data_IF_544073625956
#
_entry.id   IF_544073625956
#
_cell.length_a   1.000
_cell.length_b   1.000
_cell.length_c   1.000
_cell.angle_alpha   90.00
_cell.angle_beta   90.00
_cell.angle_gamma   90.00
#
_symmetry.space_group_name_H-M   'P 1'
#
loop_
_entity.id
_entity.type
_entity.pdbx_description
1 polymer ?
#
# COMPACT_ATOMS: atom_id res chain seq x y z
N UNK A 1 0.11 3.16 13.54
CA UNK A 1 0.40 4.43 12.37
C UNK A 1 -1.04 5.39 12.72
N UNK A 2 -2.21 5.23 12.87
CA UNK A 2 -3.95 5.99 12.79
C UNK A 2 -4.03 6.66 14.01
N UNK A 3 -3.20 6.72 15.71
CA UNK A 3 -3.22 6.95 16.15
C UNK A 3 -2.67 7.72 16.86
N UNK A 4 -2.09 8.77 15.97
CA UNK A 4 -1.26 9.60 15.59
C UNK A 4 -0.65 10.82 14.36
N UNK A 5 -1.30 9.39 13.60
CA UNK A 5 -1.38 10.24 11.93
C UNK A 5 -2.78 10.52 11.47
N UNK A 6 -3.25 11.63 11.20
CA UNK A 6 -4.53 11.53 10.60
C UNK A 6 -4.94 11.77 8.83
N UNK A 7 -3.29 11.33 8.32
CA UNK A 7 -3.62 10.99 6.94
C UNK A 7 -4.07 9.43 6.65
N UNK A 8 -5.28 9.91 5.91
CA UNK A 8 -5.70 8.22 5.35
C UNK A 8 -4.96 7.11 4.94
N UNK A 9 -5.05 5.96 5.49
CA UNK A 9 -4.07 4.35 5.30
C UNK A 9 -4.77 4.03 4.89
N UNK A 10 -4.30 3.66 3.23
CA UNK A 10 -4.25 2.03 2.87
C UNK A 10 -3.33 0.86 3.27
N UNK A 11 -4.11 -0.15 3.14
CA UNK A 11 -3.48 -1.52 4.03
C UNK A 11 -3.43 -2.15 3.02
N UNK A 12 -2.32 -3.00 2.44
CA UNK A 12 -1.95 -4.45 2.27
C UNK A 12 -2.70 -5.49 3.02
N UNK A 13 -3.75 -5.98 2.43
CA UNK A 13 -4.57 -7.49 3.10
C UNK A 13 -4.34 -9.02 2.73
N UNK A 14 -3.54 -8.55 1.48
CA UNK A 14 -2.98 -9.86 0.87
C UNK A 14 -3.95 -10.62 0.23
N UNK A 15 -4.38 -11.87 0.51
CA UNK A 15 -5.68 -12.87 0.17
C UNK A 15 -6.77 -12.62 1.05
N UNK A 16 -6.72 -11.90 2.33
CA UNK A 16 -8.15 -11.72 3.46
C UNK A 16 -7.62 -12.18 4.80
N UNK A 17 -6.28 -12.78 4.93
CA UNK A 17 -5.68 -13.44 6.10
C UNK A 17 -6.33 -14.53 6.71
N UNK A 18 -7.05 -15.47 5.30
CA UNK A 18 -7.75 -16.89 5.61
C UNK A 18 -8.20 -17.41 4.43
N UNK A 19 -8.84 -18.54 4.35
CA UNK A 19 -9.25 -19.33 3.39
C UNK A 19 -10.81 -19.26 2.77
N UNK A 20 -11.14 -18.66 3.80
CA UNK A 20 -12.96 -18.35 3.97
C UNK A 20 -13.08 -16.93 4.03
N UNK A 21 -14.56 -16.66 3.69
CA UNK A 21 -15.61 -15.57 3.76
C UNK A 21 -15.06 -14.61 5.03
N UNK A 22 -15.25 -15.96 6.07
CA UNK A 22 -15.35 -15.42 7.83
C UNK A 22 -13.91 -14.95 7.75
N UNK A 23 -12.90 -15.05 7.42
CA UNK A 23 -11.58 -14.60 7.58
C UNK A 23 -11.74 -13.18 6.69
N UNK A 24 -12.06 -13.29 5.46
CA UNK A 24 -12.08 -11.95 4.91
C UNK A 24 -12.72 -10.66 5.67
N UNK A 25 -14.33 -11.28 6.03
CA UNK A 25 -15.50 -10.30 6.83
C UNK A 25 -14.87 -9.61 8.04
N UNK A 26 -13.81 -10.76 8.78
CA UNK A 26 -13.44 -10.19 9.82
C UNK A 26 -11.98 -9.35 9.79
N UNK A 27 -11.19 -9.55 8.97
CA UNK A 27 -10.23 -8.43 8.21
C UNK A 27 -10.54 -7.29 8.12
N UNK A 28 -11.85 -7.29 7.60
CA UNK A 28 -12.57 -5.72 6.83
C UNK A 28 -12.90 -4.88 8.21
N UNK A 29 -13.73 -5.66 9.04
CA UNK A 29 -13.85 -5.22 10.09
C UNK A 29 -13.21 -5.02 11.63
N UNK A 30 -11.67 -5.52 11.51
CA UNK A 30 -10.44 -4.76 12.05
C UNK A 30 -9.64 -3.89 11.64
N UNK A 31 -10.05 -3.89 10.71
CA UNK A 31 -8.93 -2.74 10.00
C UNK A 31 -9.70 -1.27 10.05
N UNK A 32 -11.46 -1.70 9.53
CA UNK A 32 -11.78 -0.38 9.61
C UNK A 32 -11.39 0.03 10.97
N UNK A 33 -11.95 -0.83 12.35
CA UNK A 33 -11.82 -0.57 13.42
C UNK A 33 -10.35 -0.27 14.21
N UNK A 34 -9.75 -0.61 13.65
CA UNK A 34 -7.59 -0.05 13.73
C UNK A 34 -7.55 1.58 13.28
N UNK A 35 -8.57 2.16 12.30
CA UNK A 35 -9.01 3.12 11.76
C UNK A 35 -8.49 3.56 10.32
N UNK A 36 -8.18 2.30 9.67
CA UNK A 36 -7.47 2.13 8.40
C UNK A 36 -8.55 2.82 7.69
N UNK A 37 -8.37 3.85 6.19
CA UNK A 37 -9.37 4.02 5.51
C UNK A 37 -9.34 3.64 4.08
N UNK A 38 -8.68 2.71 3.39
CA UNK A 38 -8.27 1.23 2.46
C UNK A 38 -7.49 0.45 2.87
N UNK A 39 -8.22 -1.01 2.37
CA UNK A 39 -7.79 -1.49 1.74
C UNK A 39 -7.18 -2.45 0.51
N UNK A 40 -6.12 -3.17 -0.05
CA UNK A 40 -6.36 -3.54 -1.32
C UNK A 40 -6.21 -5.47 -0.47
N UNK A 41 -7.02 -5.98 -1.36
CA UNK A 41 -7.26 -7.78 -1.51
C UNK A 41 -6.69 -8.32 -2.83
N UNK A 42 -6.03 -9.39 -3.07
CA UNK A 42 -5.09 -9.77 -4.35
C UNK A 42 -5.74 -11.17 -4.47
N UNK A 43 -6.00 -11.38 -5.51
CA UNK A 43 -6.58 -13.05 -6.99
C UNK A 43 -5.12 -13.80 -6.73
N UNK A 44 -4.28 -13.64 -5.55
CA UNK A 44 -3.13 -14.94 -5.62
C UNK A 44 -4.16 -16.23 -4.79
N UNK A 45 -3.25 -17.03 -5.33
CA UNK A 45 -3.13 -18.60 -3.98
C UNK A 45 -2.72 -17.96 -2.60
N UNK A 46 -3.03 -18.79 -1.95
CA UNK A 46 -2.82 -18.42 -0.04
C UNK A 46 -1.43 -18.29 -0.19
N UNK A 47 -0.56 -19.31 -0.69
CA UNK A 47 1.16 -18.74 -0.67
C UNK A 47 1.60 -17.97 -1.38
N UNK A 48 0.94 -17.03 -1.48
CA UNK A 48 1.18 -15.25 -2.02
C UNK A 48 2.82 -15.40 -2.32
N UNK A 49 3.04 -15.06 -3.36
CA UNK A 49 4.19 -14.04 -3.93
C UNK A 49 4.36 -12.63 -4.12
N UNK A 50 5.40 -12.18 -4.02
CA UNK A 50 5.81 -10.67 -4.53
C UNK A 50 5.53 -10.67 -5.80
N UNK A 51 4.29 -9.79 -6.42
CA UNK A 51 3.99 -9.16 -7.45
C UNK A 51 5.31 -9.33 -9.17
N UNK A 52 6.52 -8.86 -8.76
CA UNK A 52 7.39 -8.63 -9.73
C UNK A 52 8.47 -9.42 -9.08
N UNK A 53 7.70 -11.17 -8.61
CA UNK A 53 8.83 -12.31 -8.95
C UNK A 53 7.92 -13.76 -9.70
N UNK A 54 8.39 -14.03 -10.46
CA UNK A 54 7.85 -15.34 -11.23
C UNK A 54 7.18 -16.44 -10.85
N UNK A 55 6.47 -17.58 -11.79
CA UNK A 55 5.03 -18.22 -11.07
C UNK A 55 4.61 -17.86 -9.88
N UNK A 56 3.62 -16.60 -10.30
CA UNK A 56 2.61 -16.92 -9.67
C UNK A 56 1.46 -17.40 -9.25
N UNK A 57 0.64 -17.73 -8.81
CA UNK A 57 -0.61 -19.02 -8.82
C UNK A 57 -1.91 -17.70 -8.17
N UNK A 58 -2.26 -17.18 -9.48
CA UNK A 58 -3.73 -17.00 -9.15
C UNK A 58 -5.01 -17.84 -9.00
N UNK A 59 -6.12 -17.27 -8.45
CA UNK A 59 -7.12 -18.08 -8.39
C UNK A 59 -8.25 -17.69 -9.26
N UNK A 60 -9.25 -18.75 -9.45
CA UNK A 60 -10.37 -18.34 -10.47
C UNK A 60 -10.58 -17.26 -10.38
N UNK A 61 -11.49 -16.34 -11.31
CA UNK A 61 -11.90 -14.93 -11.51
C UNK A 61 -13.52 -15.34 -10.53
N UNK A 62 -14.00 -16.39 -10.54
CA UNK A 62 -15.09 -16.24 -9.50
C UNK A 62 -14.68 -16.67 -8.07
N UNK A 63 -13.79 -16.87 -7.32
CA UNK A 63 -13.42 -17.21 -6.57
C UNK A 63 -12.84 -15.60 -5.95
N UNK A 64 -11.91 -15.12 -6.62
CA UNK A 64 -11.86 -13.51 -6.40
C UNK A 64 -13.15 -12.92 -6.34
N UNK A 65 -14.02 -13.08 -6.89
CA UNK A 65 -14.98 -12.12 -7.40
C UNK A 65 -15.84 -12.59 -5.81
N UNK A 66 -15.83 -14.11 -5.44
CA UNK A 66 -16.23 -13.90 -3.88
C UNK A 66 -15.77 -13.66 -2.68
N UNK A 67 -14.24 -13.57 -3.01
CA UNK A 67 -13.53 -12.22 -1.98
C UNK A 67 -13.77 -11.15 -1.86
N UNK A 68 -13.86 -10.41 -2.94
CA UNK A 68 -14.55 -9.11 -2.56
C UNK A 68 -16.09 -8.74 -2.33
N UNK A 69 -16.89 -9.78 -2.61
CA UNK A 69 -17.86 -9.96 -2.07
C UNK A 69 -18.38 -9.95 -0.87
N UNK A 70 -17.19 -10.97 -0.19
CA UNK A 70 -17.41 -10.96 1.42
C UNK A 70 -16.63 -9.65 1.98
N UNK A 71 -15.57 -9.07 1.23
CA UNK A 71 -15.08 -7.92 2.03
C UNK A 71 -16.34 -6.70 2.13
N UNK A 72 -17.01 -6.91 0.62
CA UNK A 72 -18.26 -5.41 0.27
C UNK A 72 -18.82 -5.38 1.42
N UNK A 73 -19.92 -6.83 1.87
CA UNK A 73 -20.53 -7.41 2.63
C UNK A 73 -20.25 -7.32 3.99
N UNK A 74 -18.81 -6.99 4.47
CA UNK A 74 -18.41 -7.24 5.77
C UNK A 74 -18.38 -5.78 6.48
N UNK A 75 -18.03 -4.19 4.83
CA UNK A 75 -17.92 -3.40 5.68
C UNK A 75 -19.02 -2.47 6.82
N UNK A 76 -18.06 -1.90 7.35
CA UNK A 76 -19.15 -1.47 8.64
C UNK A 76 -18.82 0.43 8.61
N UNK A 77 -18.25 0.51 7.78
CA UNK A 77 -17.95 1.89 7.47
C UNK A 77 -18.21 2.57 5.51
N UNK A 78 -19.20 2.98 5.28
CA UNK A 78 -19.48 3.58 3.91
C UNK A 78 -18.11 3.88 3.18
N UNK A 79 -17.31 5.18 4.34
CA UNK A 79 -16.10 5.69 3.63
C UNK A 79 -15.06 4.74 2.83
N UNK A 80 -14.99 3.58 3.80
CA UNK A 80 -13.70 2.82 4.04
C UNK A 80 -14.03 1.98 2.42
N UNK A 81 -12.76 2.43 1.96
CA UNK A 81 -12.81 1.54 0.19
C UNK A 81 -12.00 0.41 0.25
N UNK A 82 -12.42 -0.60 -0.77
CA UNK A 82 -12.07 -1.49 -0.80
C UNK A 82 -11.50 -1.87 -2.18
N UNK A 83 -10.24 -2.16 -2.41
CA UNK A 83 -8.80 -1.91 -3.37
C UNK A 83 -9.23 -3.46 -4.10
N UNK A 84 -9.56 -3.82 -5.27
CA UNK A 84 -9.27 -5.37 -5.95
C UNK A 84 -8.13 -4.96 -6.68
N UNK A 85 -6.67 -6.18 -6.21
CA UNK A 85 -5.09 -6.13 -6.41
C UNK A 85 -5.72 -7.06 -7.50
N UNK A 86 -4.95 -7.45 -9.18
CA UNK A 86 -4.62 -8.41 -9.75
C UNK A 86 -3.15 -8.42 -10.15
N UNK A 87 -2.86 -9.81 -9.86
CA UNK A 87 -1.79 -10.40 -10.42
C UNK A 87 -1.82 -10.97 -12.08
N UNK A 88 -2.57 -11.11 -12.54
CA UNK A 88 -3.07 -11.90 -13.67
C UNK A 88 -1.96 -11.43 -14.82
N UNK A 89 -1.93 -10.00 -14.79
CA UNK A 89 -1.24 -9.61 -16.28
C UNK A 89 0.23 -10.51 -16.87
N UNK A 90 1.15 -10.98 -16.06
CA UNK A 90 2.00 -11.60 -15.62
C UNK A 90 1.58 -13.07 -16.36
N UNK A 91 0.85 -13.76 -16.44
CA UNK A 91 -0.05 -14.95 -16.39
C UNK A 91 -1.03 -15.09 -17.76
N UNK A 92 -1.67 -14.44 -17.67
CA UNK A 92 -2.96 -14.24 -18.68
C UNK A 92 -3.17 -13.18 -19.50
N UNK A 93 -2.25 -12.46 -19.22
CA UNK A 93 -1.99 -10.86 -20.27
C UNK A 93 -3.14 -10.42 -20.42
N UNK A 94 -2.90 -8.74 -20.60
CA UNK A 94 -3.44 -7.66 -20.40
C UNK A 94 -5.34 -7.48 -20.71
N UNK A 95 -5.55 -8.21 -21.54
CA UNK A 95 -7.23 -8.06 -21.57
C UNK A 95 -7.71 -8.96 -20.87
N UNK A 96 -7.27 -10.47 -20.24
CA UNK A 96 -7.93 -10.79 -19.46
C UNK A 96 -7.92 -10.46 -17.88
N UNK A 97 -6.94 -9.87 -17.86
CA UNK A 97 -6.61 -9.11 -16.43
C UNK A 97 -7.80 -7.42 -16.12
N UNK A 98 -8.06 -7.48 -17.63
CA UNK A 98 -8.74 -6.10 -17.23
C UNK A 98 -10.02 -6.55 -17.43
N UNK A 99 -10.11 -7.82 -18.00
CA UNK A 99 -11.72 -8.44 -17.91
C UNK A 99 -12.09 -8.99 -16.00
N UNK A 100 -11.58 -9.32 -15.81
CA UNK A 100 -10.91 -9.88 -13.96
C UNK A 100 -11.49 -8.56 -13.63
N UNK A 101 -10.38 -7.34 -13.72
CA UNK A 101 -11.01 -6.05 -12.72
C UNK A 101 -12.20 -5.69 -12.79
N UNK A 102 -12.58 -5.32 -14.23
CA UNK A 102 -14.33 -5.12 -14.57
C UNK A 102 -15.46 -5.92 -13.30
N UNK A 103 -14.34 -7.51 -13.76
CA UNK A 103 -15.78 -8.31 -12.37
C UNK A 103 -15.13 -7.97 -11.34
N UNK A 104 -14.71 -7.68 -11.22
CA UNK A 104 -13.99 -6.98 -9.26
C UNK A 104 -14.70 -5.83 -8.93
N UNK A 105 -14.77 -4.85 -9.66
CA UNK A 105 -15.77 -3.66 -9.69
C UNK A 105 -17.01 -3.78 -10.08
N UNK A 106 -17.58 -4.92 -9.97
CA UNK A 106 -19.16 -5.12 -9.99
C UNK A 106 -19.47 -6.05 -9.18
N UNK A 107 -18.33 -6.67 -8.64
CA UNK A 107 -18.63 -7.47 -7.16
C UNK A 107 -18.30 -6.17 -6.05
N UNK A 108 -18.35 -5.13 -5.98
CA UNK A 108 -18.22 -4.69 -4.84
C UNK A 108 -16.77 -3.70 -4.86
N UNK A 109 -15.77 -3.77 -5.60
CA UNK A 109 -14.79 -3.54 -5.23
C UNK A 109 -14.54 -1.92 -5.91
N UNK A 110 -14.03 -0.74 -5.21
CA UNK A 110 -14.40 0.51 -5.10
C UNK A 110 -13.14 1.34 -6.35
N UNK A 111 -11.97 0.47 -6.32
CA UNK A 111 -10.66 0.51 -7.31
C UNK A 111 -9.79 -0.34 -7.41
N UNK A 112 -9.18 -0.54 -8.29
CA UNK A 112 -8.24 -1.43 -9.05
C UNK A 112 -6.45 -0.97 -8.59
N UNK A 113 -5.69 -2.33 -8.55
CA UNK A 113 -4.35 -1.92 -8.31
C UNK A 113 -3.90 -3.38 -9.43
N UNK A 114 -3.90 -2.69 -11.05
CA UNK A 114 -3.32 -3.80 -11.64
C UNK A 114 -1.73 -3.68 -11.74
N UNK A 115 -1.23 -4.89 -11.40
CA UNK A 115 0.47 -5.36 -10.76
C UNK A 115 1.30 -5.77 -11.85
N UNK A 116 2.33 -4.93 -11.97
CA UNK A 116 3.40 -5.29 -12.88
C UNK A 116 2.95 -5.00 -14.14
N UNK A 117 2.30 -3.74 -14.47
CA UNK A 117 2.00 -3.34 -15.69
C UNK A 117 3.47 -2.42 -16.06
N UNK A 118 4.37 -2.67 -17.50
CA UNK A 118 5.52 -2.08 -17.88
C UNK A 118 5.62 -0.86 -18.96
N UNK A 119 4.32 -1.08 -19.76
CA UNK A 119 3.72 -0.07 -20.64
C UNK A 119 2.68 0.74 -20.05
N UNK A 120 3.19 2.66 -20.56
CA UNK A 120 2.28 3.45 -20.10
C UNK A 120 0.82 3.13 -20.86
N UNK A 121 0.57 2.66 -21.99
CA UNK A 121 -0.48 2.56 -23.00
C UNK A 121 -1.60 1.31 -22.37
N UNK A 122 -0.86 0.75 -21.16
CA UNK A 122 -1.82 -0.67 -20.62
C UNK A 122 -2.26 0.09 -19.07
N UNK A 123 -1.87 0.78 -19.12
CA UNK A 123 -2.88 1.71 -17.99
C UNK A 123 -3.53 2.27 -18.33
N UNK A 124 -3.96 3.07 -19.41
CA UNK A 124 -4.43 3.88 -20.58
C UNK A 124 -5.73 2.46 -20.76
N UNK A 125 -5.73 1.88 -20.76
CA UNK A 125 -6.45 0.37 -21.53
C UNK A 125 -7.22 -0.05 -20.19
N UNK A 126 -6.39 -0.09 -18.99
CA UNK A 126 -7.48 -0.48 -17.87
C UNK A 126 -8.10 0.84 -17.25
N UNK A 127 -7.40 2.12 -17.31
CA UNK A 127 -8.48 3.03 -16.70
C UNK A 127 -9.49 3.42 -17.88
N UNK A 128 -9.75 2.94 -18.76
CA UNK A 128 -11.15 3.22 -19.86
C UNK A 128 -12.22 2.07 -19.66
N UNK A 129 -11.68 0.74 -19.72
CA UNK A 129 -12.19 -0.19 -19.11
C UNK A 129 -12.95 -0.09 -17.86
N UNK A 130 -11.78 0.03 -16.78
CA UNK A 130 -12.62 -0.12 -15.18
C UNK A 130 -13.83 0.89 -14.62
N UNK A 131 -13.17 2.54 -15.17
CA UNK A 131 -13.84 3.23 -15.39
C UNK A 131 -14.29 4.17 -13.49
N UNK A 132 -12.96 3.26 -12.84
CA UNK A 132 -12.89 3.80 -11.36
C UNK A 132 -11.28 4.08 -11.30
N UNK A 133 -10.72 4.68 -9.83
CA UNK A 133 -9.60 5.19 -10.21
C UNK A 133 -8.33 4.15 -10.44
N UNK A 134 -7.73 3.91 -10.57
CA UNK A 134 -6.13 2.50 -10.96
C UNK A 134 -5.28 3.17 -9.79
N UNK A 135 -4.67 2.22 -8.99
CA UNK A 135 -3.29 2.48 -8.65
C UNK A 135 -2.17 1.86 -9.35
N UNK A 136 -1.14 2.68 -9.88
CA UNK A 136 -0.18 2.45 -10.20
C UNK A 136 0.99 2.54 -9.01
N UNK A 137 1.65 1.23 -9.12
CA UNK A 137 2.94 0.58 -8.04
C UNK A 137 4.14 0.94 -8.92
N UNK A 138 4.68 2.24 -8.91
CA UNK A 138 5.84 2.46 -8.75
C UNK A 138 7.00 2.01 -8.19
N UNK A 139 7.22 0.78 -7.49
CA UNK A 139 8.34 -0.01 -6.52
C UNK A 139 9.40 0.08 -7.38
N UNK A 140 10.77 -0.07 -6.80
CA UNK A 140 12.14 0.18 -7.19
C UNK A 140 12.18 -0.84 -7.43
N UNK A 141 13.25 -1.97 -8.06
CA UNK A 141 13.90 -2.92 -8.28
C UNK A 141 13.29 -3.90 -8.87
N UNK A 142 12.24 -3.25 -9.74
CA UNK A 142 10.91 -4.46 -10.29
C UNK A 142 10.90 -4.52 -11.81
N UNK A 143 9.74 -4.60 -12.24
CA UNK A 143 9.47 -4.74 -13.63
C UNK A 143 9.41 -3.37 -14.49
N UNK A 144 8.58 -2.94 -13.12
CA UNK A 144 7.90 -1.63 -13.77
C UNK A 144 9.13 -0.36 -13.80
N UNK A 145 8.73 0.52 -15.01
CA UNK A 145 9.60 1.56 -15.23
C UNK A 145 9.11 2.55 -13.99
N UNK A 146 10.24 3.35 -13.73
CA UNK A 146 9.79 4.61 -12.96
C UNK A 146 8.85 5.50 -13.17
N UNK A 147 7.71 5.42 -13.32
CA UNK A 147 7.02 6.55 -14.26
C UNK A 147 6.87 7.88 -13.45
N UNK A 148 6.61 8.98 -14.08
CA UNK A 148 6.90 9.84 -13.57
C UNK A 148 5.30 9.96 -13.37
N UNK A 149 4.92 11.07 -12.30
CA UNK A 149 3.66 11.52 -12.06
C UNK A 149 2.47 11.83 -13.29
N UNK A 150 3.34 12.85 -14.10
CA UNK A 150 2.41 13.22 -15.08
C UNK A 150 2.26 12.52 -16.18
N UNK A 151 3.77 11.17 -16.69
CA UNK A 151 3.38 10.37 -17.09
C UNK A 151 1.87 9.15 -17.29
N UNK A 152 1.42 9.20 -15.79
CA UNK A 152 0.67 8.41 -15.11
C UNK A 152 -0.41 8.84 -14.96
N UNK A 153 -0.38 10.37 -15.05
CA UNK A 153 -1.60 11.15 -15.00
C UNK A 153 -2.35 11.09 -16.45
N UNK A 154 -1.40 11.10 -16.97
CA UNK A 154 -1.93 11.54 -18.71
C UNK A 154 -2.76 10.34 -19.25
N UNK A 155 -2.29 9.00 -18.74
CA UNK A 155 -3.33 7.75 -19.14
C UNK A 155 -4.29 7.76 -17.86
N UNK A 156 -4.72 8.53 -17.27
CA UNK A 156 -5.85 8.24 -16.32
C UNK A 156 -5.82 7.53 -14.83
N UNK A 157 -4.39 7.29 -14.75
CA UNK A 157 -3.69 6.75 -12.98
C UNK A 157 -4.61 7.87 -12.20
N UNK A 158 -5.26 7.34 -11.22
CA UNK A 158 -6.04 7.80 -10.07
C UNK A 158 -4.83 7.98 -9.04
N UNK A 159 -3.99 7.19 -8.50
CA UNK A 159 -3.03 6.95 -7.41
C UNK A 159 -1.91 6.45 -7.49
N UNK A 160 -0.47 6.67 -7.22
CA UNK A 160 0.72 6.52 -7.09
C UNK A 160 1.02 6.33 -5.81
N UNK A 161 1.51 4.39 -5.96
CA UNK A 161 2.30 4.34 -4.86
C UNK A 161 3.35 4.09 -5.07
N UNK A 162 4.28 4.67 -3.31
CA UNK A 162 5.63 4.42 -3.29
C UNK A 162 5.99 3.47 -2.01
N UNK A 163 5.52 2.24 -2.44
CA UNK A 163 5.44 1.24 -1.31
C UNK A 163 6.78 1.00 -0.52
N UNK A 164 7.81 1.18 -0.24
CA UNK A 164 9.19 1.11 0.14
C UNK A 164 10.27 1.70 -0.17
N UNK A 165 10.00 2.66 -0.93
CA UNK A 165 11.00 3.51 -1.13
C UNK A 165 11.63 4.15 0.59
N UNK A 166 11.35 5.18 0.78
CA UNK A 166 11.57 5.29 2.53
C UNK A 166 12.34 4.60 3.12
N UNK A 167 11.42 2.87 3.69
CA UNK A 167 12.07 2.16 4.07
C UNK A 167 13.44 1.33 3.34
N UNK A 168 13.43 1.33 2.12
CA UNK A 168 14.82 1.07 1.42
C UNK A 168 15.87 1.88 1.93
N UNK A 169 15.50 3.15 1.31
CA UNK A 169 16.48 4.31 2.10
C UNK A 169 16.85 4.48 3.84
N UNK A 170 16.27 4.31 4.26
CA UNK A 170 16.35 4.00 5.82
C UNK A 170 17.10 3.11 6.01
N UNK A 171 17.00 1.81 5.47
CA UNK A 171 18.05 0.49 5.69
C UNK A 171 19.47 0.77 5.47
N UNK A 172 19.27 1.37 4.35
CA UNK A 172 20.69 1.69 3.60
C UNK A 172 21.72 2.88 4.33
N UNK A 173 20.79 3.99 4.97
CA UNK A 173 21.42 4.80 6.23
C UNK A 173 22.15 4.09 7.36
N UNK A 174 20.81 3.15 7.94
CA UNK A 174 21.50 2.41 9.15
C UNK A 174 22.09 1.55 9.15
N UNK A 175 22.80 0.83 7.88
CA UNK A 175 23.51 -0.12 7.85
C UNK A 175 24.73 0.78 7.51
N UNK A 176 25.10 1.67 7.04
CA UNK A 176 25.93 2.67 6.66
C UNK A 176 26.15 3.64 8.50
N UNK A 177 25.50 3.15 9.30
CA UNK A 177 26.44 3.62 10.62
C UNK A 177 26.38 2.43 11.72
N UNK A 178 25.94 1.38 11.39
CA UNK A 178 26.24 0.50 11.68
C UNK A 178 27.76 -0.20 11.19
N UNK A 179 28.29 0.11 10.39
CA UNK A 179 29.21 -0.19 9.57
C UNK A 179 30.65 0.80 10.41
N UNK A 180 30.22 1.82 10.27
CA UNK A 180 31.21 3.19 10.83
C UNK A 180 31.54 2.85 12.39
N UNK A 181 30.32 2.36 13.24
CA UNK A 181 30.61 2.26 14.19
C UNK A 181 31.07 1.27 14.84
N UNK A 182 31.13 -0.14 13.75
CA UNK A 182 32.06 -1.16 14.21
C UNK A 182 33.32 -1.32 13.65
N UNK A 183 33.64 -0.30 12.63
CA UNK A 183 34.83 -0.34 11.96
C UNK A 183 35.90 0.64 12.90
N UNK A 184 35.09 1.70 12.73
CA UNK A 184 35.91 3.01 13.23
C UNK A 184 35.56 3.37 15.12
N UNK A 185 35.07 2.46 16.17
CA UNK A 185 35.11 2.41 17.25
C UNK A 185 33.85 3.78 17.60
N UNK A 186 33.31 4.78 16.56
CA UNK A 186 32.55 6.05 17.00
C UNK A 186 31.96 6.45 15.70
N UNK A 187 30.85 7.40 16.33
CA UNK A 187 30.10 7.48 14.88
C UNK A 187 30.09 8.97 14.36
N UNK A 188 31.42 9.03 14.78
CA UNK A 188 32.21 11.21 14.37
C UNK A 188 31.89 11.33 13.08
N UNK A 189 32.09 10.32 12.02
CA UNK A 189 32.27 10.66 10.65
C UNK A 189 30.71 10.79 10.09
N UNK A 190 29.56 10.15 10.67
CA UNK A 190 28.55 10.07 9.41
C UNK A 190 27.33 10.95 10.43
N UNK A 191 27.68 11.59 11.79
CA UNK A 191 26.40 12.99 12.41
C UNK A 191 26.07 13.70 11.22
N UNK A 192 26.30 13.93 10.28
CA UNK A 192 26.02 14.72 9.17
C UNK A 192 25.17 14.11 8.42
N UNK A 193 24.89 12.90 8.07
CA UNK A 193 23.44 11.56 7.73
C UNK A 193 22.31 11.49 8.75
N UNK A 194 22.34 11.97 9.84
CA UNK A 194 21.67 11.77 10.95
C UNK A 194 20.67 12.78 11.06
N UNK A 195 19.14 12.20 11.55
CA UNK A 195 18.49 13.11 11.92
C UNK A 195 18.91 14.12 13.17
N UNK A 196 18.71 15.13 13.12
CA UNK A 196 19.31 15.93 14.69
C UNK A 196 17.95 15.74 15.41
N UNK A 197 18.29 16.00 16.46
CA UNK A 197 17.28 16.33 17.82
C UNK A 197 16.17 17.30 17.84
N UNK A 198 16.62 18.55 17.19
CA UNK A 198 15.69 19.32 17.12
C UNK A 198 14.67 18.88 15.96
N UNK A 199 14.93 18.30 14.76
CA UNK A 199 14.29 18.10 13.67
C UNK A 199 13.19 16.59 13.88
N UNK A 200 13.82 15.87 15.19
CA UNK A 200 12.79 14.79 15.60
C UNK A 200 12.13 15.53 16.62
N UNK A 201 12.26 16.72 17.35
CA UNK A 201 11.18 16.97 18.33
C UNK A 201 10.03 17.61 17.14
N UNK A 202 10.30 18.40 16.59
CA UNK A 202 9.38 18.96 15.15
C UNK A 202 8.59 17.85 14.79
N UNK A 203 9.19 17.07 14.16
CA UNK A 203 8.47 15.47 13.84
C UNK A 203 7.18 15.11 14.69
N UNK A 204 7.32 15.23 16.02
CA UNK A 204 6.59 14.29 17.08
C UNK A 204 5.58 15.31 17.55
N UNK A 205 6.00 16.40 17.67
CA UNK A 205 5.43 17.63 17.80
C UNK A 205 5.87 17.62 19.57
N UNK A 206 6.99 17.25 19.85
CA UNK A 206 7.54 17.22 21.16
C UNK A 206 6.98 18.38 21.96
N UNK A 207 7.66 19.82 21.38
CA UNK A 207 7.40 21.52 22.26
C UNK A 207 5.36 21.71 22.64
N UNK A 208 4.89 20.80 21.83
CA UNK A 208 3.48 21.07 22.89
C UNK A 208 2.64 19.74 23.40
N UNK A 209 3.58 18.63 23.76
CA UNK A 209 3.38 18.51 25.03
C UNK A 209 4.10 19.06 26.60
N UNK A 210 5.24 19.33 26.18
CA UNK A 210 6.35 20.28 27.10
C UNK A 210 5.34 21.18 27.73
N UNK A 211 4.96 22.19 26.91
CA UNK A 211 4.01 23.67 27.00
C UNK A 211 2.49 22.82 27.96
N UNK A 212 2.18 21.78 27.19
CA UNK A 212 0.75 21.25 27.93
C UNK A 212 0.71 20.63 29.76
N UNK A 213 2.37 20.07 29.93
CA UNK A 213 2.42 19.37 30.90
C UNK A 213 2.81 21.05 31.89
N UNK A 214 3.36 21.98 30.93
CA UNK A 214 3.66 23.13 32.61
C UNK A 214 2.38 23.90 32.69
N UNK A 215 1.66 24.14 31.89
CA UNK A 215 -0.03 24.33 31.96
C UNK A 215 -0.71 23.59 33.35
N UNK A 216 -0.42 22.52 33.32
CA UNK A 216 -1.15 21.51 34.38
C UNK A 216 -0.04 21.69 35.89
N UNK A 217 0.76 22.34 35.42
CA UNK A 217 1.69 21.84 36.90
C UNK A 217 1.79 24.12 37.50
N UNK A 218 1.19 24.95 36.35
CA UNK A 218 1.03 25.84 37.14
C UNK A 218 -0.80 26.17 37.63
N UNK A 219 -1.24 25.10 37.20
CA UNK A 219 -2.62 25.82 37.84
C UNK A 219 -2.91 24.77 39.68
N UNK A 220 -2.06 24.01 39.85
CA UNK A 220 -1.69 23.57 41.53
C UNK A 220 -1.19 24.86 42.20
#
# INVERSE_FOLDING_TARGET
ITNVCDTPLLVDADTGFGPSAFNIGRTVKDLIKAGAAAMHIEDQAGAKRCGHRPNKEIVSRSEMVDRIKAAADARTDDSFQIMARTDAIANEGIDLAIERAVAYIDAGADLVFPEAITDLNDYKKFAQAVKKPILANITEFGLTPLFTRDQLAAQGVGMILYPLSAFRAMNKAAENVYEHIRRDGTQADVISSMQSREELYERINYHAFEKALDQYRDEK
#
